data_IF_979241964152
#
_entry.id   IF_979241964152
#
_cell.length_a   1.000
_cell.length_b   1.000
_cell.length_c   1.000
_cell.angle_alpha   90.00
_cell.angle_beta   90.00
_cell.angle_gamma   90.00
#
_symmetry.space_group_name_H-M   'P 1'
#
loop_
_entity.id
_entity.type
_entity.pdbx_description
1 polymer ?
#
# COMPACT_ATOMS: atom_id res chain seq x y z
N UNK A 1 -7.73 18.78 -15.28
CA UNK A 1 -7.82 19.02 -13.94
C UNK A 1 -6.22 19.45 -13.20
N UNK A 2 -6.07 20.67 -12.46
CA UNK A 2 -4.49 21.12 -12.40
C UNK A 2 -4.37 20.86 -10.84
N UNK A 3 -3.49 20.08 -10.87
CA UNK A 3 -2.65 19.68 -9.16
C UNK A 3 -1.89 20.53 -9.01
N UNK A 4 -2.00 20.59 -7.58
CA UNK A 4 -0.67 21.35 -6.75
C UNK A 4 0.57 20.87 -7.41
N UNK A 5 1.95 21.65 -7.67
CA UNK A 5 3.04 20.91 -7.93
C UNK A 5 4.11 20.05 -6.67
N UNK A 6 3.66 20.79 -5.61
CA UNK A 6 3.96 20.98 -3.85
C UNK A 6 3.06 21.60 -3.04
N UNK A 7 3.63 20.87 -2.25
CA UNK A 7 2.47 21.23 -0.79
C UNK A 7 3.17 21.04 0.60
N UNK A 8 2.78 22.47 1.50
CA UNK A 8 3.57 22.83 2.55
C UNK A 8 3.07 21.74 3.93
N UNK A 9 4.09 21.95 4.93
CA UNK A 9 3.39 21.32 5.97
C UNK A 9 1.93 22.36 6.71
N UNK A 10 2.42 22.93 7.05
CA UNK A 10 1.36 24.16 6.69
C UNK A 10 0.04 23.84 6.52
N UNK A 11 -0.06 23.58 4.83
CA UNK A 11 -1.37 23.75 4.19
C UNK A 11 -2.09 22.47 4.30
N UNK A 12 -1.56 21.27 4.73
CA UNK A 12 -1.40 19.90 5.26
C UNK A 12 -1.94 19.60 6.47
N UNK A 13 -1.61 20.61 7.60
CA UNK A 13 -2.00 20.69 9.00
C UNK A 13 -3.80 21.16 8.49
N UNK A 14 -3.92 21.86 8.08
CA UNK A 14 -5.13 22.44 7.43
C UNK A 14 -5.99 21.32 7.19
N UNK A 15 -5.98 20.19 6.56
CA UNK A 15 -6.57 19.32 5.60
C UNK A 15 -7.45 18.51 6.67
N UNK A 16 -8.55 17.52 6.26
CA UNK A 16 -9.31 16.22 7.06
C UNK A 16 -8.46 15.95 7.53
N UNK A 17 -8.50 14.64 8.37
CA UNK A 17 -8.01 13.61 8.63
C UNK A 17 -8.59 12.44 7.70
N UNK A 18 -7.87 11.62 7.05
CA UNK A 18 -8.47 10.55 6.38
C UNK A 18 -7.84 9.04 6.76
N UNK A 19 -8.10 8.24 7.56
CA UNK A 19 -8.06 6.94 7.34
C UNK A 19 -8.86 5.93 6.62
N UNK A 20 -8.78 4.47 6.00
CA UNK A 20 -9.31 3.37 5.32
C UNK A 20 -10.46 3.19 6.64
N UNK A 21 -11.79 2.92 6.42
CA UNK A 21 -13.02 2.68 7.04
C UNK A 21 -13.81 1.20 6.47
N UNK A 22 -13.14 0.70 5.46
CA UNK A 22 -13.96 -0.39 4.57
C UNK A 22 -13.35 -1.48 4.96
N UNK A 23 -13.16 -2.49 4.47
CA UNK A 23 -13.10 -3.81 4.95
C UNK A 23 -11.57 -4.63 4.89
N UNK A 24 -10.87 -4.70 6.28
CA UNK A 24 -9.80 -5.30 6.53
C UNK A 24 -9.73 -6.59 6.90
N UNK A 25 -9.05 -7.54 5.86
CA UNK A 25 -9.35 -9.05 5.98
C UNK A 25 -7.52 -9.36 6.24
N UNK A 26 -7.18 -9.53 7.59
CA UNK A 26 -6.30 -10.25 8.15
C UNK A 26 -5.82 -11.88 7.78
N UNK A 27 -4.75 -11.84 6.91
CA UNK A 27 -4.48 -13.41 6.58
C UNK A 27 -2.83 -13.60 7.43
N UNK A 28 -3.31 -14.50 8.25
CA UNK A 28 -2.16 -14.59 9.58
C UNK A 28 -1.94 -15.96 9.39
N UNK A 29 -2.87 -17.28 8.47
CA UNK A 29 -2.48 -19.04 8.53
C UNK A 29 -2.38 -18.71 6.54
N UNK A 30 -1.76 -19.48 6.60
CA UNK A 30 -1.31 -20.34 4.92
C UNK A 30 -2.83 -20.45 4.50
N UNK A 31 -2.93 -21.52 4.63
CA UNK A 31 -5.00 -22.48 4.74
C UNK A 31 -5.75 -20.94 3.72
N UNK A 32 -5.68 -19.70 4.18
CA UNK A 32 -6.65 -18.15 3.96
C UNK A 32 -6.00 -17.39 2.19
N UNK A 33 -4.76 -18.03 2.32
CA UNK A 33 -3.98 -17.17 1.45
C UNK A 33 -4.84 -17.15 -0.20
N UNK A 34 -4.92 -18.44 -0.59
CA UNK A 34 -5.03 -18.69 -1.78
C UNK A 34 -6.51 -18.62 -2.10
N UNK A 35 -7.76 -18.40 -1.05
CA UNK A 35 -9.28 -17.71 -0.80
C UNK A 35 -9.06 -16.28 -1.12
N UNK A 36 -7.61 -15.34 -0.80
CA UNK A 36 -7.59 -14.32 -0.96
C UNK A 36 -7.05 -13.84 -2.54
N UNK A 37 -5.75 -14.70 -2.66
CA UNK A 37 -5.31 -14.71 -3.75
C UNK A 37 -6.69 -14.95 -4.93
N UNK A 38 -7.31 -15.63 -4.95
CA UNK A 38 -8.40 -16.09 -5.85
C UNK A 38 -9.48 -14.77 -5.53
N UNK A 39 -10.09 -13.96 -4.68
CA UNK A 39 -10.35 -12.46 -4.79
C UNK A 39 -10.04 -11.77 -5.53
N UNK A 40 -8.40 -11.34 -5.03
CA UNK A 40 -7.24 -10.39 -5.77
C UNK A 40 -7.32 -10.51 -7.40
N UNK A 41 -7.81 -11.91 -8.13
CA UNK A 41 -7.09 -12.13 -9.36
C UNK A 41 -8.42 -11.75 -10.31
N UNK A 42 -9.19 -11.42 -9.62
CA UNK A 42 -10.71 -11.00 -10.31
C UNK A 42 -10.72 -9.53 -10.59
N UNK A 43 -9.44 -8.95 -10.26
CA UNK A 43 -9.16 -7.29 -10.54
C UNK A 43 -7.83 -7.12 -11.30
N UNK A 44 -7.91 -6.03 -12.49
CA UNK A 44 -6.84 -5.71 -13.17
C UNK A 44 -5.79 -4.99 -12.39
N UNK A 45 -6.38 -4.18 -11.68
CA UNK A 45 -5.39 -3.60 -10.38
C UNK A 45 -5.53 -3.49 -8.93
N UNK A 46 -4.57 -3.44 -8.79
CA UNK A 46 -4.55 -3.69 -6.95
C UNK A 46 -3.54 -2.43 -6.46
N UNK A 47 -3.81 -2.38 -5.79
CA UNK A 47 -2.91 -1.13 -4.18
C UNK A 47 -2.00 -2.37 -3.76
N UNK A 48 -1.03 -1.78 -2.92
CA UNK A 48 0.67 -2.58 -2.73
C UNK A 48 0.86 -1.47 -1.96
N UNK A 49 1.35 -2.45 -0.98
CA UNK A 49 3.00 -1.51 0.29
C UNK A 49 3.03 -2.29 0.64
N UNK A 50 4.73 -2.44 1.75
CA UNK A 50 4.74 -3.28 2.57
C UNK A 50 5.20 -3.02 3.92
N UNK A 51 5.29 -3.39 4.93
CA UNK A 51 6.05 -3.06 6.27
C UNK A 51 6.85 -4.03 7.19
N UNK A 52 7.49 -3.03 7.34
CA UNK A 52 8.85 -4.32 7.75
C UNK A 52 9.43 -3.53 9.14
N UNK A 53 9.97 -4.15 10.54
CA UNK A 53 10.18 -3.87 11.51
C UNK A 53 10.98 -2.91 11.73
N UNK A 54 11.10 -2.29 12.26
CA UNK A 54 12.38 -1.03 12.58
C UNK A 54 13.67 -1.77 13.36
N UNK A 55 14.78 -1.62 12.41
CA UNK A 55 16.07 -1.74 13.43
C UNK A 55 16.56 -0.79 14.10
N UNK A 56 16.83 -1.13 15.09
CA UNK A 56 17.16 0.55 16.14
C UNK A 56 18.94 0.47 16.01
N UNK A 57 19.52 -1.17 15.85
CA UNK A 57 20.72 -1.33 16.16
C UNK A 57 21.32 -1.61 14.71
N UNK A 58 22.66 -0.80 14.36
CA UNK A 58 23.16 -0.93 13.77
C UNK A 58 23.84 -2.39 13.06
N UNK A 59 23.18 -2.83 11.43
CA UNK A 59 23.90 -4.31 10.68
C UNK A 59 22.75 -4.99 11.47
N UNK A 60 21.82 -5.13 11.99
CA UNK A 60 20.81 -5.58 11.89
C UNK A 60 19.83 -5.37 10.85
N UNK A 61 18.90 -6.15 10.13
CA UNK A 61 17.59 -6.16 8.64
C UNK A 61 16.56 -7.16 9.40
N UNK A 62 15.84 -6.79 9.22
CA UNK A 62 14.35 -7.38 9.33
C UNK A 62 13.87 -7.79 8.10
N UNK A 63 13.09 -8.56 7.94
CA UNK A 63 12.56 -9.05 6.68
C UNK A 63 11.40 -8.30 6.62
N UNK A 64 10.33 -7.76 5.04
CA UNK A 64 9.27 -7.80 5.47
C UNK A 64 8.05 -8.83 6.41
N UNK A 65 7.64 -8.28 7.16
CA UNK A 65 6.29 -8.55 7.75
C UNK A 65 4.97 -8.86 7.52
N UNK A 66 4.46 -7.49 6.64
CA UNK A 66 3.03 -7.48 6.45
C UNK A 66 3.12 -7.03 4.34
N UNK A 67 2.66 -7.85 4.12
CA UNK A 67 2.00 -7.24 2.79
C UNK A 67 0.77 -6.92 2.38
N UNK A 68 0.42 -5.78 2.18
CA UNK A 68 -1.00 -5.25 2.12
C UNK A 68 -1.22 -4.90 0.64
N UNK A 69 -2.33 -5.76 0.23
CA UNK A 69 -3.34 -5.53 -1.31
C UNK A 69 -4.61 -5.11 -1.27
N UNK A 70 -4.85 -3.94 -1.74
CA UNK A 70 -6.61 -3.70 -1.67
C UNK A 70 -7.03 -3.89 -2.95
N UNK A 71 -8.23 -3.92 -3.44
CA UNK A 71 -9.18 -3.83 -4.15
C UNK A 71 -9.94 -1.68 -3.80
N UNK A 72 -10.71 -2.26 -4.53
CA UNK A 72 -11.99 -1.08 -4.33
C UNK A 72 -12.94 -1.14 -3.29
N UNK A 73 -12.82 -2.46 -2.81
CA UNK A 73 -13.72 -2.81 -1.72
C UNK A 73 -13.06 -3.49 -0.31
N UNK A 74 -12.03 -3.54 -0.16
CA UNK A 74 -11.53 -4.61 0.88
C UNK A 74 -10.00 -4.78 0.82
N UNK A 75 -9.31 -4.23 1.81
CA UNK A 75 -7.63 -4.54 1.72
C UNK A 75 -7.50 -5.81 2.80
N UNK A 76 -6.41 -6.55 1.55
CA UNK A 76 -6.17 -7.68 2.29
C UNK A 76 -4.49 -7.43 3.29
N UNK A 77 -4.33 -7.90 4.73
CA UNK A 77 -3.18 -7.73 5.29
C UNK A 77 -2.35 -9.13 5.42
N UNK A 78 -1.42 -9.25 4.59
CA UNK A 78 -1.17 -10.56 5.07
C UNK A 78 0.19 -10.58 5.57
N UNK A 79 0.16 -11.38 6.47
CA UNK A 79 1.05 -11.74 7.40
C UNK A 79 2.32 -12.28 7.38
N UNK A 80 3.02 -11.80 6.65
CA UNK A 80 4.52 -13.11 5.99
C UNK A 80 4.90 -13.11 6.78
N UNK A 81 5.37 -12.54 8.08
CA UNK A 81 6.27 -13.55 9.16
C UNK A 81 5.25 -14.60 9.67
N UNK A 82 4.01 -15.29 9.46
CA UNK A 82 2.91 -16.20 10.16
C UNK A 82 2.93 -16.57 8.93
N UNK A 83 2.15 -16.16 7.51
CA UNK A 83 1.82 -17.41 6.55
C UNK A 83 3.16 -17.49 5.45
N UNK A 84 4.10 -16.48 5.71
CA UNK A 84 5.17 -16.87 4.25
C UNK A 84 4.33 -15.93 3.73
N UNK A 85 5.74 -16.14 2.19
CA UNK A 85 5.12 -15.81 0.84
C UNK A 85 4.50 -16.98 0.29
N UNK A 86 3.86 -17.96 -0.37
CA UNK A 86 2.78 -19.04 -0.58
C UNK A 86 3.20 -18.94 -2.25
N UNK A 87 3.04 -20.10 -2.81
CA UNK A 87 3.39 -19.77 -4.99
C UNK A 87 1.96 -19.13 -5.28
N UNK A 88 0.95 -19.39 -4.63
CA UNK A 88 -0.45 -18.32 -5.01
C UNK A 88 0.24 -16.61 -4.74
N UNK A 89 0.43 -16.40 -4.22
CA UNK A 89 0.91 -15.30 -3.59
C UNK A 89 1.95 -14.38 -4.90
N UNK A 90 3.28 -15.48 -4.81
CA UNK A 90 4.10 -15.15 -5.52
C UNK A 90 3.70 -14.86 -7.05
N UNK A 91 2.76 -15.77 -7.33
CA UNK A 91 2.24 -15.69 -8.85
C UNK A 91 1.51 -14.55 -8.94
N UNK A 92 0.55 -14.40 -8.03
CA UNK A 92 -0.07 -12.97 -8.00
C UNK A 92 1.24 -11.76 -8.43
N UNK A 93 1.73 -11.73 -7.54
CA UNK A 93 2.95 -10.75 -7.25
C UNK A 93 3.56 -10.46 -9.26
N UNK A 94 3.83 -11.93 -9.63
CA UNK A 94 4.43 -11.91 -11.16
C UNK A 94 3.58 -11.83 -12.06
N UNK A 95 2.24 -11.97 -11.76
CA UNK A 95 0.81 -11.55 -12.62
C UNK A 95 1.14 -10.47 -13.52
N UNK A 96 1.35 -10.64 -14.92
CA UNK A 96 1.40 -9.49 -15.71
C UNK A 96 0.15 -8.76 -16.18
N UNK A 97 -0.95 -9.50 -15.85
CA UNK A 97 -2.12 -8.89 -16.42
C UNK A 97 -2.66 -8.47 -14.97
N UNK A 98 -2.16 -8.11 -14.12
CA UNK A 98 -2.90 -7.69 -12.48
C UNK A 98 -2.16 -6.57 -12.31
N UNK A 99 -1.92 -5.02 -12.43
CA UNK A 99 -0.94 -3.81 -11.93
C UNK A 99 -1.21 -3.74 -10.84
N UNK A 100 0.02 -3.87 -10.35
CA UNK A 100 0.26 -3.92 -8.71
C UNK A 100 0.87 -2.37 -7.90
N UNK A 101 -0.32 -1.36 -7.54
CA UNK A 101 0.24 0.00 -7.52
C UNK A 101 0.82 0.61 -6.35
N UNK A 102 1.71 0.85 -6.15
CA UNK A 102 2.37 1.64 -4.70
C UNK A 102 2.90 3.13 -5.20
N UNK A 103 3.92 3.61 -3.86
CA UNK A 103 4.39 4.45 -3.63
C UNK A 103 5.78 4.53 -3.30
N UNK A 104 6.95 4.49 -4.62
CA UNK A 104 8.35 4.20 -3.45
C UNK A 104 8.60 2.86 -3.52
N UNK A 105 8.03 2.16 -4.26
CA UNK A 105 8.07 0.17 -3.97
C UNK A 105 9.20 -0.60 -4.36
N UNK A 106 10.32 -0.03 -4.63
CA UNK A 106 11.73 -0.44 -5.30
C UNK A 106 12.18 -1.42 -4.18
N UNK A 107 12.30 -0.98 -2.68
CA UNK A 107 12.97 -1.48 -1.57
C UNK A 107 12.15 -2.40 -1.50
N UNK A 108 10.69 -1.91 -1.39
CA UNK A 108 9.00 -3.49 -0.93
C UNK A 108 9.93 -5.02 -2.04
N UNK A 109 9.77 -4.50 -3.04
CA UNK A 109 10.07 -5.30 -4.09
C UNK A 109 11.32 -6.45 -4.01
N UNK A 110 12.53 -5.54 -3.28
CA UNK A 110 13.62 -6.01 -3.25
C UNK A 110 13.68 -6.98 -1.81
N UNK A 111 12.72 -6.42 -0.60
CA UNK A 111 12.69 -6.98 0.39
C UNK A 111 12.13 -8.29 -0.02
N UNK A 112 10.87 -8.71 -0.62
CA UNK A 112 9.85 -9.54 -0.87
C UNK A 112 10.75 -10.64 -1.81
N UNK A 113 11.64 -9.97 -2.72
CA UNK A 113 12.48 -10.98 -3.33
C UNK A 113 13.13 -11.84 -2.58
N UNK A 114 13.75 -11.33 -1.68
CA UNK A 114 14.42 -11.83 -0.20
C UNK A 114 13.72 -13.14 0.61
N UNK A 115 12.24 -12.96 0.16
CA UNK A 115 11.45 -14.14 0.92
C UNK A 115 11.33 -15.10 0.21
N UNK A 116 10.92 -14.91 -0.96
CA UNK A 116 10.88 -15.83 -2.09
C UNK A 116 11.53 -15.74 -3.42
N UNK A 117 11.84 -16.56 -4.33
CA UNK A 117 12.17 -16.33 -5.91
C UNK A 117 10.93 -16.30 -6.89
N UNK A 118 10.16 -15.12 -6.98
CA UNK A 118 9.76 -14.79 -7.99
C UNK A 118 10.07 -13.32 -9.10
N UNK A 119 10.15 -13.30 -10.19
CA UNK A 119 10.04 -12.09 -10.52
C UNK A 119 8.59 -11.13 -10.81
N UNK A 120 9.08 -10.56 -10.42
CA UNK A 120 7.45 -9.64 -9.95
C UNK A 120 7.18 -8.43 -11.59
N UNK A 121 6.13 -8.65 -11.68
CA UNK A 121 5.74 -8.01 -12.59
C UNK A 121 4.73 -7.34 -12.97
N UNK A 122 4.33 -5.93 -13.69
CA UNK A 122 2.81 -5.36 -14.10
C UNK A 122 2.95 -4.17 -12.07
N UNK A 123 4.19 -3.67 -12.08
CA UNK A 123 4.19 -2.87 -11.14
C UNK A 123 4.73 -1.11 -11.37
N UNK A 124 3.84 -0.36 -11.02
CA UNK A 124 3.38 1.21 -11.18
C UNK A 124 3.85 1.56 -9.37
N UNK A 125 4.91 2.74 -10.16
CA UNK A 125 5.69 3.15 -9.17
C UNK A 125 4.62 4.60 -9.29
N UNK A 126 3.51 5.27 -8.09
CA UNK A 126 2.92 6.54 -8.13
C UNK A 126 3.94 7.89 -8.38
N UNK A 127 5.31 7.72 -7.73
CA UNK A 127 5.89 8.79 -7.51
C UNK A 127 6.41 9.06 -8.81
N UNK A 128 6.54 7.92 -9.61
CA UNK A 128 7.08 8.24 -10.74
C UNK A 128 5.91 8.78 -11.87
N UNK A 129 4.72 7.64 -11.70
CA UNK A 129 3.62 8.45 -12.49
C UNK A 129 3.23 9.68 -12.33
N UNK A 130 2.98 10.38 -11.34
CA UNK A 130 2.12 11.35 -10.49
C UNK A 130 2.81 12.72 -11.28
N UNK A 131 4.20 12.39 -11.76
CA UNK A 131 5.03 13.41 -12.61
C UNK A 131 4.53 14.24 -14.17
N UNK A 132 3.49 12.91 -14.51
CA UNK A 132 2.98 13.17 -15.74
C UNK A 132 1.86 14.37 -15.63
N UNK A 133 1.16 14.78 -14.44
CA UNK A 133 0.08 15.27 -13.46
C UNK A 133 0.71 16.32 -12.89
N UNK A 134 1.73 16.84 -12.97
CA UNK A 134 2.86 18.34 -12.68
C UNK A 134 2.72 17.87 -11.16
N UNK A 135 2.87 16.44 -10.70
CA UNK A 135 3.47 16.40 -8.95
C UNK A 135 4.46 16.51 -9.01
N UNK A 136 5.45 17.19 -8.14
CA UNK A 136 6.76 16.80 -7.71
C UNK A 136 7.43 16.16 -6.49
N UNK A 137 6.08 15.89 -5.93
CA UNK A 137 6.08 15.48 -4.54
C UNK A 137 5.91 13.77 -4.90
N UNK A 138 7.00 13.21 -3.65
CA UNK A 138 7.16 11.97 -3.82
C UNK A 138 7.03 11.12 -2.60
N UNK A 139 6.55 11.36 -1.61
CA UNK A 139 5.68 11.33 -0.23
C UNK A 139 4.52 11.04 -0.56
N UNK A 140 3.70 9.53 -0.44
CA UNK A 140 2.62 8.78 -0.12
C UNK A 140 1.61 10.12 0.48
N UNK A 141 1.83 10.56 2.10
CA UNK A 141 1.29 11.51 2.42
C UNK A 141 1.01 13.10 1.98
N UNK A 142 1.87 13.33 1.14
CA UNK A 142 1.73 14.26 0.20
C UNK A 142 1.13 14.37 -1.00
N UNK A 143 1.45 12.72 -1.48
CA UNK A 143 0.79 12.87 -2.56
C UNK A 143 -0.89 12.92 -2.37
N UNK A 144 -1.73 11.91 -1.25
CA UNK A 144 -2.96 12.12 -0.94
C UNK A 144 -3.34 13.62 -0.31
N UNK A 145 -2.69 14.30 0.33
CA UNK A 145 -2.86 15.64 0.42
C UNK A 145 -3.09 16.68 -0.89
N UNK A 146 -1.98 16.59 -1.79
CA UNK A 146 -2.53 16.66 -3.13
C UNK A 146 -3.37 16.36 -4.01
N UNK A 147 -3.97 15.35 -4.06
CA UNK A 147 -4.81 14.62 -5.16
C UNK A 147 -5.93 14.74 -4.51
N UNK A 148 -6.11 14.22 -2.89
CA UNK A 148 -8.00 14.33 -2.39
C UNK A 148 -8.04 15.61 -1.32
N UNK A 149 -6.88 15.91 -1.06
CA UNK A 149 -7.15 17.27 -0.13
C UNK A 149 -7.43 16.71 1.44
N UNK A 150 -6.56 15.43 1.86
CA UNK A 150 -6.60 14.99 2.88
C UNK A 150 -5.42 14.86 3.58
N UNK A 151 -5.41 14.84 5.06
CA UNK A 151 -4.31 14.52 5.74
C UNK A 151 -4.15 13.01 6.11
N UNK A 152 -3.14 12.03 6.59
CA UNK A 152 -3.16 10.78 6.94
C UNK A 152 -2.11 10.79 8.36
N UNK A 153 -2.52 10.19 8.96
CA UNK A 153 -1.43 9.82 10.41
C UNK A 153 0.27 8.87 9.89
N UNK A 154 0.93 9.61 10.42
CA UNK A 154 2.31 8.71 10.37
C UNK A 154 2.72 7.73 11.09
N UNK A 155 1.70 8.12 12.41
CA UNK A 155 2.38 7.11 13.84
C UNK A 155 2.88 6.13 13.93
N UNK A 156 2.00 5.22 12.60
CA UNK A 156 2.58 3.86 13.00
C UNK A 156 3.75 2.97 11.78
N UNK A 157 3.96 3.89 11.13
CA UNK A 157 5.19 3.35 10.21
C UNK A 157 6.48 2.82 10.38
N UNK A 158 6.74 3.51 11.49
CA UNK A 158 7.96 2.53 12.70
C UNK A 158 7.39 1.61 13.41
N UNK A 159 6.68 1.19 13.69
CA UNK A 159 5.77 -0.02 14.68
C UNK A 159 6.23 -1.56 14.30
N UNK A 160 6.31 -1.91 15.77
CA UNK A 160 6.14 -3.55 15.18
C UNK A 160 5.70 -4.53 14.73
N UNK A 161 5.89 -4.33 13.18
CA UNK A 161 4.92 -5.13 12.15
C UNK A 161 4.91 -6.77 12.80
N UNK A 162 5.52 -7.20 13.55
CA UNK A 162 5.94 -8.62 13.73
C UNK A 162 4.99 -9.18 14.86
N UNK A 163 4.26 -8.26 15.36
CA UNK A 163 3.70 -8.01 16.65
C UNK A 163 3.02 -9.10 16.71
N UNK A 164 2.30 -10.10 17.82
CA UNK A 164 1.73 -11.56 17.62
C UNK A 164 0.14 -11.46 17.29
N UNK A 165 -0.10 -9.99 17.24
CA UNK A 165 -1.31 -9.06 17.08
C UNK A 165 -0.99 -7.65 16.57
N UNK A 166 -1.71 -7.03 15.55
CA UNK A 166 -1.94 -6.04 15.03
C UNK A 166 -2.94 -5.25 16.01
N UNK A 167 -2.18 -3.76 16.61
CA UNK A 167 -3.36 -3.10 16.93
C UNK A 167 -4.72 -2.56 15.70
N UNK A 168 -5.40 -2.04 16.41
CA UNK A 168 -6.32 -1.62 14.93
C UNK A 168 -5.83 -0.38 14.03
N UNK A 169 -4.92 0.82 15.20
CA UNK A 169 -4.82 1.87 14.39
C UNK A 169 -3.57 1.09 13.39
N UNK A 170 -2.62 0.28 13.51
CA UNK A 170 -1.36 -0.67 12.59
C UNK A 170 -2.20 -0.95 11.74
N UNK A 171 -3.47 -1.84 11.48
CA UNK A 171 -4.21 -2.11 10.76
C UNK A 171 -5.08 -1.01 9.87
N UNK A 172 -5.55 -0.07 10.19
CA UNK A 172 -6.25 0.67 9.53
C UNK A 172 -4.90 1.88 8.71
N UNK A 173 -4.12 1.95 9.34
CA UNK A 173 -2.94 2.73 8.92
C UNK A 173 -2.30 1.97 7.54
N UNK A 174 -1.75 1.02 8.09
CA UNK A 174 -1.35 -0.52 6.40
C UNK A 174 -2.63 -0.57 5.48
N UNK A 175 -3.87 -0.45 5.96
CA UNK A 175 -5.05 -0.77 4.73
C UNK A 175 -5.01 0.82 3.91
N UNK A 176 -5.16 2.27 5.34
CA UNK A 176 -4.84 2.81 4.50
C UNK A 176 -3.89 3.22 2.75
N UNK A 177 -2.60 3.23 3.32
CA UNK A 177 -1.57 2.80 2.19
C UNK A 177 -2.03 2.29 1.32
N UNK A 178 -1.70 1.05 1.38
CA UNK A 178 -2.29 0.45 -0.17
C UNK A 178 -3.25 0.71 -0.53
N UNK A 179 -4.94 1.19 -0.11
CA UNK A 179 -6.01 1.61 -0.73
C UNK A 179 -5.67 2.85 -1.44
N UNK A 180 -5.11 4.03 -0.83
CA UNK A 180 -4.98 5.62 -1.07
C UNK A 180 -3.60 5.17 -2.24
N UNK A 181 -2.91 4.24 -2.65
CA UNK A 181 -2.64 3.99 -3.54
C UNK A 181 -3.21 3.69 -4.94
N UNK A 182 -3.83 2.68 -4.52
CA UNK A 182 -4.73 2.28 -5.59
C UNK A 182 -5.79 3.24 -6.42
N UNK A 183 -6.43 4.09 -5.68
CA UNK A 183 -7.62 5.41 -5.49
C UNK A 183 -6.80 6.55 -6.18
N UNK A 184 -5.20 7.05 -5.53
CA UNK A 184 -4.28 8.01 -6.46
C UNK A 184 -4.70 7.88 -7.85
N UNK A 185 -4.09 6.25 -8.08
CA UNK A 185 -4.17 6.16 -9.89
C UNK A 185 -5.06 6.39 -10.36
N UNK A 186 -6.68 5.86 -9.53
CA UNK A 186 -7.57 5.98 -10.22
C UNK A 186 -8.00 7.31 -10.45
N UNK A 187 -7.88 8.34 -9.35
CA UNK A 187 -8.17 9.34 -9.63
C UNK A 187 -7.31 10.18 -10.36
N UNK A 188 -5.65 10.35 -10.98
CA UNK A 188 -5.07 10.45 -11.80
C UNK A 188 -5.27 9.81 -13.24
N UNK A 189 -5.78 9.10 -13.34
CA UNK A 189 -6.48 7.87 -14.75
C UNK A 189 -7.53 8.54 -15.01
N UNK A 190 -8.44 8.88 -14.33
CA UNK A 190 -10.23 9.16 -14.50
C UNK A 190 -9.58 10.58 -14.43
N UNK A 191 -9.12 11.01 -14.25
CA UNK A 191 -9.00 13.16 -13.71
C UNK A 191 -9.79 13.38 -12.80
N UNK A 192 -10.78 12.36 -11.64
CA UNK A 192 -11.42 12.81 -10.61
C UNK A 192 -11.14 12.21 -9.59
N UNK A 193 -11.01 13.49 -8.88
CA UNK A 193 -10.38 13.50 -7.60
C UNK A 193 -10.87 13.09 -6.31
N UNK A 194 -12.27 12.89 -6.39
CA UNK A 194 -13.29 13.02 -5.21
C UNK A 194 -12.66 11.84 -4.56
N UNK A 195 -12.13 11.36 -3.32
CA UNK A 195 -12.17 10.42 -2.51
C UNK A 195 -13.73 9.75 -2.16
N UNK A 196 -14.18 9.15 -2.16
CA UNK A 196 -15.70 8.19 -1.75
C UNK A 196 -15.22 7.75 -0.43
N UNK A 197 -15.82 7.46 0.26
CA UNK A 197 -15.89 6.41 1.42
C UNK A 197 -16.32 5.25 0.79
N UNK A 198 -15.96 4.14 1.43
CA UNK A 198 -16.24 2.61 1.25
C UNK A 198 -17.11 2.06 1.94
N UNK A 199 -18.37 2.71 1.40
CA UNK A 199 -20.14 2.05 2.00
C UNK A 199 -20.06 0.31 2.99
#
# INVERSE_FOLDING_TARGET
MEYKTKISEEEIEELPNFTFDGEIIVIDHEDKVDAAVDDLLSYSHIGFDTETKPAFKKGVTHHVGLLQLATDKRVYLFRLNKCGLPESLQELLANENIMKIGVGIRDDIRGLRKLANFTPASFLDLQIFAKAFGIEEMSFSKLMSIIFKVKISKRQRTSNWEAPRLTPAQLHYAATDAWGALKMYKALRSGNSQLQQVS
#
